data_IF_209509786473
#
_entry.id   IF_209509786473
#
_cell.length_a   1.000
_cell.length_b   1.000
_cell.length_c   1.000
_cell.angle_alpha   90.00
_cell.angle_beta   90.00
_cell.angle_gamma   90.00
#
_symmetry.space_group_name_H-M   'P 1'
#
loop_
_entity.id
_entity.type
_entity.pdbx_description
1 polymer ?
#
# COMPACT_ATOMS: atom_id res chain seq x y z
N UNK A 1 -19.20 16.38 30.77
CA UNK A 1 -17.79 16.69 29.86
C UNK A 1 -17.39 15.23 29.94
N UNK A 2 -18.03 14.52 28.49
CA UNK A 2 -17.31 13.40 27.91
C UNK A 2 -17.13 13.54 26.01
N UNK A 3 -17.57 14.61 25.45
CA UNK A 3 -17.28 14.73 23.86
C UNK A 3 -15.92 14.92 23.11
N UNK A 4 -14.99 15.43 24.54
CA UNK A 4 -13.76 15.81 23.64
C UNK A 4 -12.59 14.80 23.71
N UNK A 5 -12.74 13.57 24.58
CA UNK A 5 -11.69 12.20 24.69
C UNK A 5 -12.05 11.57 23.41
N UNK A 6 -13.23 11.01 23.12
CA UNK A 6 -13.49 9.83 22.01
C UNK A 6 -12.46 10.25 20.71
N UNK A 7 -12.84 11.74 20.01
CA UNK A 7 -12.15 12.47 19.05
C UNK A 7 -10.66 12.20 19.07
N UNK A 8 -10.11 11.99 20.12
CA UNK A 8 -8.21 11.94 20.00
C UNK A 8 -8.31 10.74 19.63
N UNK A 9 -9.00 9.42 19.94
CA UNK A 9 -8.59 8.22 19.71
C UNK A 9 -8.97 7.56 18.40
N UNK A 10 -9.62 8.74 17.41
CA UNK A 10 -10.20 8.11 16.12
C UNK A 10 -9.20 7.30 15.27
N UNK A 11 -7.59 8.43 15.27
CA UNK A 11 -7.22 7.92 14.33
C UNK A 11 -6.69 6.67 14.63
N UNK A 12 -6.14 6.40 16.13
CA UNK A 12 -5.50 5.14 16.52
C UNK A 12 -6.64 3.66 16.15
N UNK A 13 -8.17 3.95 16.16
CA UNK A 13 -8.51 3.47 15.86
C UNK A 13 -9.21 2.80 14.67
N UNK A 14 -8.74 3.65 13.71
CA UNK A 14 -8.69 3.32 12.06
C UNK A 14 -7.25 2.76 11.82
N UNK A 15 -6.12 2.78 12.51
CA UNK A 15 -5.04 2.06 12.21
C UNK A 15 -5.26 0.85 12.69
N UNK A 16 -5.88 0.58 14.20
CA UNK A 16 -5.73 -0.37 14.39
C UNK A 16 -7.16 -1.71 13.74
N UNK A 17 -8.09 -0.56 13.36
CA UNK A 17 -8.90 -1.74 12.31
C UNK A 17 -8.21 -2.00 10.97
N UNK A 18 -7.40 -1.17 10.58
CA UNK A 18 -6.74 -1.40 9.20
C UNK A 18 -5.78 -2.70 9.71
N UNK A 19 -5.03 -2.73 10.39
CA UNK A 19 -4.50 -4.00 10.72
C UNK A 19 -5.18 -4.93 10.99
N UNK A 20 -6.06 -4.96 11.71
CA UNK A 20 -7.24 -6.32 11.60
C UNK A 20 -7.38 -6.66 9.86
N UNK A 21 -7.87 -5.82 9.50
CA UNK A 21 -8.86 -5.70 8.30
C UNK A 21 -7.51 -6.48 7.21
N UNK A 22 -6.23 -6.31 7.59
CA UNK A 22 -5.43 -6.72 6.46
C UNK A 22 -5.05 -8.01 6.57
N UNK A 23 -5.46 -9.04 7.66
CA UNK A 23 -5.32 -10.69 7.61
C UNK A 23 -6.33 -10.88 6.75
N UNK A 24 -7.56 -10.34 6.68
CA UNK A 24 -8.73 -10.47 6.56
C UNK A 24 -9.24 -10.61 4.98
N UNK A 25 -8.44 -9.31 4.56
CA UNK A 25 -8.27 -9.49 2.89
C UNK A 25 -7.13 -10.72 2.27
N UNK A 26 -6.57 -10.81 3.22
CA UNK A 26 -5.68 -11.52 2.56
C UNK A 26 -6.32 -12.98 2.59
N UNK A 27 -7.16 -13.43 4.00
CA UNK A 27 -7.81 -14.56 3.82
C UNK A 27 -9.03 -14.83 2.69
N UNK A 28 -9.57 -13.68 2.64
CA UNK A 28 -10.74 -13.13 1.50
C UNK A 28 -9.90 -13.76 0.29
N UNK A 29 -8.75 -12.99 -0.15
CA UNK A 29 -8.21 -13.06 -1.58
C UNK A 29 -7.99 -15.02 -1.60
N UNK A 30 -7.87 -15.73 -0.54
CA UNK A 30 -8.02 -17.30 -0.85
C UNK A 30 -8.94 -18.01 -1.31
N UNK A 31 -10.38 -16.99 -1.29
CA UNK A 31 -11.59 -17.47 -1.15
C UNK A 31 -11.90 -17.75 -2.98
N UNK A 32 -11.76 -18.90 -3.54
CA UNK A 32 -12.27 -19.11 -4.95
C UNK A 32 -13.51 -18.88 -5.44
N UNK A 33 -14.12 -17.65 -4.88
CA UNK A 33 -15.33 -17.31 -5.24
C UNK A 33 -15.62 -15.91 -6.21
N UNK A 34 -16.81 -15.72 -6.63
CA UNK A 34 -16.99 -13.85 -6.60
C UNK A 34 -17.18 -13.65 -5.44
N UNK A 35 -17.81 -13.67 -4.68
CA UNK A 35 -18.56 -13.18 -3.46
C UNK A 35 -17.18 -13.14 -2.42
N UNK A 36 -15.93 -13.94 -2.85
CA UNK A 36 -15.08 -13.63 -1.58
C UNK A 36 -13.61 -12.69 -2.55
N UNK A 37 -13.66 -12.96 -3.59
CA UNK A 37 -12.63 -11.92 -4.33
C UNK A 37 -13.29 -10.38 -4.67
N UNK A 38 -14.66 -10.20 -4.68
CA UNK A 38 -15.36 -8.37 -4.44
C UNK A 38 -15.47 -8.60 -3.07
N UNK A 39 -15.11 -9.00 -1.90
CA UNK A 39 -15.19 -8.73 -0.32
C UNK A 39 -13.64 -8.68 0.03
N UNK A 40 -12.78 -9.02 -0.94
CA UNK A 40 -11.33 -8.96 -0.48
C UNK A 40 -11.22 -7.53 -1.11
N UNK A 41 -11.77 -7.14 -2.38
CA UNK A 41 -11.36 -5.75 -3.17
C UNK A 41 -11.85 -4.92 -2.61
N UNK A 42 -13.14 -5.10 -1.70
CA UNK A 42 -14.14 -4.11 -0.92
C UNK A 42 -13.29 -3.70 0.22
N UNK A 43 -12.95 -4.44 0.95
CA UNK A 43 -12.28 -4.13 2.04
C UNK A 43 -10.80 -3.99 1.92
N UNK A 44 -10.05 -4.20 0.94
CA UNK A 44 -8.93 -3.24 0.36
C UNK A 44 -8.97 -2.34 0.13
N UNK A 45 -9.86 -1.97 -0.68
CA UNK A 45 -10.10 -0.56 -1.01
C UNK A 45 -10.53 0.61 0.42
N UNK A 46 -11.88 -0.03 0.82
CA UNK A 46 -12.10 0.40 2.49
C UNK A 46 -10.65 0.76 3.00
N UNK A 47 -9.96 0.11 3.58
CA UNK A 47 -8.67 -0.06 4.31
C UNK A 47 -7.77 1.09 3.62
N UNK A 48 -7.45 1.20 2.28
CA UNK A 48 -6.55 2.21 1.18
C UNK A 48 -7.42 3.91 1.85
N UNK A 49 -8.64 3.52 0.97
CA UNK A 49 -9.30 4.50 1.79
C UNK A 49 -9.27 5.45 2.85
N UNK A 50 -9.68 4.60 3.70
CA UNK A 50 -9.55 5.15 4.81
C UNK A 50 -8.00 5.88 5.79
N UNK A 51 -7.42 5.15 5.23
CA UNK A 51 -5.79 5.59 5.24
C UNK A 51 -5.48 7.21 5.05
N UNK A 52 -6.37 7.63 4.01
CA UNK A 52 -6.01 9.01 3.35
C UNK A 52 -6.82 10.05 4.08
N UNK A 53 -8.33 9.49 4.44
CA UNK A 53 -9.43 10.14 5.38
C UNK A 53 -9.01 10.59 6.49
N UNK A 54 -7.90 9.20 7.16
CA UNK A 54 -7.42 9.81 8.57
C UNK A 54 -6.10 10.57 8.84
N UNK A 55 -5.35 10.58 7.66
CA UNK A 55 -3.76 11.49 7.25
C UNK A 55 -4.63 12.47 7.43
N UNK A 56 -5.86 12.90 6.94
CA UNK A 56 -6.68 14.45 6.01
C UNK A 56 -7.32 14.96 7.87
N UNK A 57 -8.00 13.66 8.43
CA UNK A 57 -9.06 14.43 9.44
C UNK A 57 -7.65 14.54 11.13
N UNK A 58 -6.63 13.66 10.92
CA UNK A 58 -5.33 13.77 11.97
C UNK A 58 -4.43 15.40 12.19
N UNK A 59 -4.57 15.62 10.33
CA UNK A 59 -3.85 16.87 10.51
C UNK A 59 -4.25 17.98 10.62
N UNK A 60 -6.02 17.99 10.34
CA UNK A 60 -6.79 19.15 10.57
C UNK A 60 -7.15 19.09 12.52
N UNK A 61 -7.05 17.97 13.31
CA UNK A 61 -7.02 18.00 14.76
C UNK A 61 -6.13 17.83 15.87
N UNK A 62 -4.78 17.89 15.51
CA UNK A 62 -3.72 18.16 15.49
C UNK A 62 -3.40 16.88 16.93
N UNK A 63 -4.31 15.71 16.80
CA UNK A 63 -4.73 14.76 17.69
C UNK A 63 -4.10 13.88 17.64
N UNK A 64 -2.50 13.36 17.15
CA UNK A 64 -1.90 12.07 16.62
C UNK A 64 -1.47 11.77 17.57
N UNK A 65 -1.72 10.19 18.09
CA UNK A 65 -0.43 9.78 19.33
C UNK A 65 0.81 9.28 18.99
N UNK A 66 2.00 8.97 19.21
CA UNK A 66 2.92 8.84 19.40
C UNK A 66 3.15 7.64 19.39
N UNK A 67 1.74 6.17 19.24
CA UNK A 67 1.67 5.47 18.93
C UNK A 67 1.23 5.32 17.41
N UNK A 68 -0.03 6.04 17.61
CA UNK A 68 -0.45 5.60 15.40
C UNK A 68 0.55 6.53 15.07
N UNK A 69 1.37 7.00 15.16
CA UNK A 69 2.56 7.56 14.15
C UNK A 69 3.43 6.98 13.69
N UNK A 70 3.49 5.92 14.78
CA UNK A 70 3.99 4.40 14.38
C UNK A 70 3.85 3.47 14.06
N UNK A 71 2.29 3.22 14.26
CA UNK A 71 1.53 2.25 13.33
C UNK A 71 0.74 2.77 12.30
N UNK A 72 0.82 4.00 12.09
CA UNK A 72 0.58 4.21 10.62
C UNK A 72 1.18 3.63 9.31
N UNK A 73 2.58 4.00 9.56
CA UNK A 73 3.17 3.81 8.67
C UNK A 73 3.50 1.98 8.29
N UNK A 74 3.34 1.31 9.22
CA UNK A 74 3.70 -0.04 9.48
C UNK A 74 2.71 -0.80 8.65
N UNK A 75 1.64 -0.62 9.26
CA UNK A 75 0.09 -1.04 8.69
C UNK A 75 -0.46 -0.53 7.20
N UNK A 76 0.11 0.41 6.79
CA UNK A 76 -0.31 0.67 5.53
C UNK A 76 1.00 -0.13 4.31
N UNK A 77 2.47 -0.44 5.12
CA UNK A 77 3.04 -1.60 4.02
C UNK A 77 2.49 -2.67 4.18
N UNK A 78 2.44 -3.24 5.75
CA UNK A 78 2.05 -4.80 6.05
C UNK A 78 0.80 -4.76 5.22
N UNK A 79 -0.54 -4.30 4.79
CA UNK A 79 -1.77 -4.25 3.71
C UNK A 79 -0.74 -4.16 2.26
N UNK A 80 -0.28 -3.52 1.58
CA UNK A 80 0.25 -3.33 0.39
C UNK A 80 1.60 -4.78 0.12
N UNK A 81 2.24 -4.60 0.83
CA UNK A 81 3.27 -5.96 0.98
C UNK A 81 2.69 -7.36 1.19
N UNK A 82 1.88 -7.23 2.08
CA UNK A 82 1.01 -8.38 2.31
C UNK A 82 -0.04 -8.73 0.98
N UNK A 83 -0.48 -8.19 0.13
CA UNK A 83 -1.34 -8.24 -0.46
C UNK A 83 -0.59 -8.62 -1.84
N UNK A 84 0.81 -7.76 -1.90
CA UNK A 84 1.83 -8.78 -3.14
C UNK A 84 2.15 -9.89 -2.83
N UNK A 85 2.58 -10.06 -1.70
CA UNK A 85 2.89 -11.33 -1.41
C UNK A 85 1.71 -13.03 -1.63
N UNK A 86 0.60 -12.16 -1.12
CA UNK A 86 -0.41 -12.97 -1.32
C UNK A 86 -0.26 -13.19 -2.81
N UNK A 87 -0.40 -12.63 -4.07
CA UNK A 87 -0.43 -12.34 -4.94
C UNK A 87 0.33 -13.49 -5.22
N UNK A 88 1.63 -13.81 -5.22
CA UNK A 88 2.65 -14.42 -5.69
C UNK A 88 2.03 -16.09 -5.17
N UNK A 89 1.14 -15.89 -4.65
CA UNK A 89 0.58 -17.26 -4.82
C UNK A 89 -0.49 -17.62 -5.38
N UNK A 90 -1.60 -16.97 -5.25
CA UNK A 90 -3.07 -16.65 -6.42
C UNK A 90 -2.53 -16.27 -7.43
N UNK A 91 -1.63 -15.86 -7.91
CA UNK A 91 -1.41 -15.10 -9.55
C UNK A 91 -0.43 -14.91 -9.72
N UNK A 92 0.24 -16.31 -9.88
CA UNK A 92 2.34 -16.16 -9.98
C UNK A 92 2.73 -15.42 -11.27
N UNK A 93 1.69 -15.55 -12.17
CA UNK A 93 1.59 -14.95 -13.42
C UNK A 93 1.99 -13.11 -13.49
N UNK A 94 1.27 -12.92 -12.56
CA UNK A 94 0.63 -11.31 -12.79
C UNK A 94 1.94 -10.89 -11.79
N UNK A 95 2.72 -11.27 -11.06
CA UNK A 95 3.84 -10.83 -10.35
C UNK A 95 5.03 -11.56 -9.65
N UNK A 96 6.44 -11.04 -9.87
CA UNK A 96 7.36 -12.33 -9.05
C UNK A 96 8.37 -11.51 -7.73
N UNK A 97 8.46 -12.55 -7.00
CA UNK A 97 8.92 -12.66 -5.81
C UNK A 97 10.20 -11.40 -6.11
N UNK A 98 11.02 -11.15 -7.29
CA UNK A 98 12.09 -10.81 -6.61
C UNK A 98 11.71 -9.44 -7.12
N UNK A 99 10.43 -8.90 -7.36
CA UNK A 99 9.92 -7.68 -8.03
C UNK A 99 9.75 -7.00 -6.48
N UNK A 100 8.59 -8.14 -6.02
CA UNK A 100 8.39 -7.70 -4.77
C UNK A 100 8.92 -7.59 -3.48
N UNK A 101 10.48 -8.21 -3.50
CA UNK A 101 11.23 -8.01 -2.69
C UNK A 101 11.99 -6.88 -2.99
N UNK A 102 12.45 -6.47 -4.10
CA UNK A 102 12.56 -5.15 -4.59
C UNK A 102 12.28 -4.17 -3.76
N UNK A 103 10.41 -4.06 -3.95
CA UNK A 103 9.70 -3.07 -3.54
C UNK A 103 10.09 -2.65 -1.71
N UNK A 104 10.05 -4.31 -1.15
CA UNK A 104 9.79 -4.34 -0.23
C UNK A 104 11.43 -3.73 0.77
N UNK A 105 12.23 -3.99 -0.40
CA UNK A 105 13.64 -3.50 0.21
C UNK A 105 13.68 -2.19 0.28
N UNK A 106 13.15 -1.41 -0.81
CA UNK A 106 12.95 -0.25 -1.53
C UNK A 106 12.65 0.48 -0.25
N UNK A 107 11.14 0.16 -0.14
CA UNK A 107 10.42 0.86 1.09
C UNK A 107 11.06 0.91 2.68
N UNK A 108 11.89 -0.10 2.94
CA UNK A 108 12.38 0.04 4.09
C UNK A 108 13.79 0.70 4.00
N UNK A 109 14.53 1.04 3.11
CA UNK A 109 15.22 1.65 2.84
C UNK A 109 15.52 3.43 3.08
N UNK A 110 14.26 3.72 2.60
CA UNK A 110 13.87 5.13 2.29
C UNK A 110 13.10 5.62 3.55
N UNK A 111 12.34 4.26 4.01
CA UNK A 111 11.81 4.67 5.42
C UNK A 111 13.18 4.92 6.64
N UNK A 112 13.86 4.43 6.70
CA UNK A 112 15.29 4.17 7.47
C UNK A 112 16.06 5.52 7.45
N UNK A 113 16.50 5.58 5.76
CA UNK A 113 17.12 6.94 5.38
C UNK A 113 16.59 8.24 6.16
N UNK A 114 14.79 8.06 5.58
CA UNK A 114 14.11 9.34 6.30
C UNK A 114 13.70 9.66 7.78
N UNK A 115 14.41 8.56 8.75
CA UNK A 115 13.91 8.29 9.63
C UNK A 115 15.48 8.66 10.42
N UNK A 116 16.64 8.51 9.89
CA UNK A 116 17.77 8.29 9.91
C UNK A 116 17.96 10.40 10.21
N UNK A 117 17.85 10.80 8.98
CA UNK A 117 17.68 12.10 8.53
C UNK A 117 16.62 13.38 9.74
N UNK A 118 15.55 12.33 10.06
CA UNK A 118 14.78 13.69 10.88
C UNK A 118 15.20 13.18 12.73
N UNK A 119 16.05 12.12 12.52
CA UNK A 119 16.69 12.21 13.99
C UNK A 119 17.56 12.87 14.02
N UNK A 120 18.69 13.38 12.91
CA UNK A 120 19.66 14.48 13.06
C UNK A 120 19.19 15.92 13.32
N UNK A 121 17.57 15.95 12.73
CA UNK A 121 17.25 17.32 12.87
C UNK A 121 17.36 17.92 11.61
N UNK A 122 17.29 16.99 10.62
CA UNK A 122 17.37 17.12 9.11
C UNK A 122 16.08 16.83 8.45
N UNK A 123 15.19 17.83 8.29
CA UNK A 123 14.52 17.19 7.32
C UNK A 123 14.32 17.17 5.65
N UNK A 124 14.47 15.59 5.31
CA UNK A 124 14.46 15.12 3.59
C UNK A 124 13.09 16.01 2.93
N UNK A 125 13.33 16.54 2.21
CA UNK A 125 12.28 17.26 1.28
C UNK A 125 11.76 16.33 0.62
N UNK A 126 10.25 16.11 0.91
CA UNK A 126 9.58 14.88 0.09
C UNK A 126 9.17 15.57 -1.21
N UNK A 127 9.64 14.74 -2.26
CA UNK A 127 9.49 15.34 -3.45
C UNK A 127 7.90 14.63 -4.17
N UNK A 128 7.26 15.37 -4.64
CA UNK A 128 5.69 15.27 -4.99
C UNK A 128 6.15 13.76 -6.25
N UNK A 129 7.17 13.53 -6.60
CA UNK A 129 7.20 12.22 -7.52
C UNK A 129 6.64 11.07 -6.29
N UNK A 130 7.52 10.83 -5.43
CA UNK A 130 7.47 9.99 -4.26
C UNK A 130 5.90 9.88 -3.72
N UNK A 131 5.00 10.48 -3.98
CA UNK A 131 3.78 10.26 -3.54
C UNK A 131 2.92 9.56 -4.63
N UNK A 132 3.14 9.55 -6.06
CA UNK A 132 3.11 8.62 -6.86
C UNK A 132 2.96 7.32 -6.65
N UNK A 133 4.33 6.98 -6.13
CA UNK A 133 4.91 5.76 -6.15
C UNK A 133 3.42 4.55 -5.22
N UNK A 134 2.93 5.10 -4.43
CA UNK A 134 1.89 4.32 -3.39
C UNK A 134 0.56 4.60 -4.74
N UNK A 135 0.53 5.52 -4.85
CA UNK A 135 -1.00 5.25 -5.95
C UNK A 135 -0.66 4.54 -6.98
N UNK A 136 0.56 4.20 -7.56
CA UNK A 136 0.79 3.10 -8.62
C UNK A 136 0.62 2.22 -8.26
N UNK A 137 0.93 1.39 -6.61
CA UNK A 137 0.82 0.30 -6.69
C UNK A 137 0.09 -0.29 -5.69
N UNK A 138 -0.85 1.24 -5.24
CA UNK A 138 -2.65 0.59 -5.01
C UNK A 138 -3.18 0.79 -6.11
N UNK A 139 -3.15 1.16 -7.30
CA UNK A 139 -3.89 0.83 -8.63
C UNK A 139 -3.35 -0.18 -8.99
N UNK A 140 -2.21 -0.59 -9.40
CA UNK A 140 -2.08 -1.86 -9.54
C UNK A 140 -2.90 -3.08 -8.98
N UNK A 141 -2.73 -3.29 -7.53
CA UNK A 141 -3.30 -4.23 -6.25
C UNK A 141 -4.99 -4.02 -7.00
N UNK A 142 -5.54 -2.73 -7.00
CA UNK A 142 -7.07 -2.33 -7.15
C UNK A 142 -6.90 -3.61 -8.48
N UNK A 143 -6.28 -2.89 -9.29
CA UNK A 143 -6.66 -3.60 -11.20
C UNK A 143 -6.46 -4.67 -11.25
N UNK A 144 -5.33 -5.58 -10.16
CA UNK A 144 -5.33 -7.11 -10.54
C UNK A 144 -6.48 -7.46 -9.45
N UNK A 145 -6.88 -7.53 -8.58
CA UNK A 145 -8.15 -7.94 -7.40
C UNK A 145 -9.13 -7.64 -8.10
N UNK A 146 -9.70 -6.56 -9.12
CA UNK A 146 -10.70 -6.49 -10.08
C UNK A 146 -10.96 -7.45 -11.01
N UNK A 147 -9.67 -7.47 -11.43
CA UNK A 147 -9.99 -8.65 -12.83
C UNK A 147 -9.77 -9.78 -12.40
N UNK A 148 -9.57 -10.56 -11.28
CA UNK A 148 -9.68 -11.62 -10.06
C UNK A 148 -11.32 -11.75 -10.06
N UNK A 149 -11.94 -10.65 -9.45
CA UNK A 149 -13.14 -10.58 -9.39
C UNK A 149 -14.13 -10.75 -10.18
N UNK A 150 -13.93 -10.30 -11.81
CA UNK A 150 -14.44 -10.42 -12.69
C UNK A 150 -14.13 -11.83 -13.76
N UNK A 151 -13.00 -12.49 -13.23
CA UNK A 151 -12.68 -13.86 -13.31
C UNK A 151 -14.16 -15.28 -12.79
N UNK A 152 -14.49 -14.46 -11.64
CA UNK A 152 -15.99 -15.20 -11.60
C UNK A 152 -16.99 -14.83 -12.05
N UNK A 153 -16.97 -14.24 -13.21
CA UNK A 153 -17.93 -13.41 -14.11
C UNK A 153 -18.12 -13.99 -15.02
N UNK A 154 -19.24 -13.88 -15.78
CA UNK A 154 -18.66 -14.24 -17.89
C UNK A 154 -17.86 -13.64 -18.45
N UNK A 155 -16.80 -13.11 -17.54
CA UNK A 155 -15.56 -12.56 -18.16
C UNK A 155 -14.64 -13.39 -18.39
N UNK A 156 -14.91 -14.71 -17.98
CA UNK A 156 -13.72 -15.37 -17.30
C UNK A 156 -12.32 -15.91 -18.58
N UNK A 157 -12.67 -16.18 -19.65
CA UNK A 157 -11.78 -16.10 -20.38
C UNK A 157 -10.98 -15.11 -21.31
N UNK A 158 -11.92 -13.68 -20.99
CA UNK A 158 -10.83 -12.41 -21.36
C UNK A 158 -10.16 -12.11 -20.01
N UNK A 159 -10.46 -12.23 -18.95
CA UNK A 159 -9.78 -11.99 -17.85
C UNK A 159 -8.17 -12.86 -18.16
N UNK A 160 -8.70 -14.17 -17.76
CA UNK A 160 -7.62 -15.13 -17.75
C UNK A 160 -6.46 -14.89 -18.97
N UNK A 161 -6.90 -14.29 -20.16
CA UNK A 161 -5.75 -14.14 -21.45
C UNK A 161 -5.30 -12.86 -20.49
N UNK A 162 -6.27 -12.03 -20.38
CA UNK A 162 -5.07 -10.79 -19.58
C UNK A 162 -4.50 -11.27 -18.47
N UNK A 163 -4.49 -12.08 -17.58
CA UNK A 163 -3.79 -12.56 -16.03
C UNK A 163 -3.16 -13.39 -17.06
N UNK A 164 -2.65 -14.11 -17.15
CA UNK A 164 -2.16 -15.41 -17.47
C UNK A 164 -1.21 -15.63 -18.89
N UNK A 165 -2.13 -15.10 -19.83
CA UNK A 165 -1.21 -15.47 -21.24
C UNK A 165 -0.93 -14.11 -22.17
N UNK A 166 -1.25 -12.72 -21.82
CA UNK A 166 -1.17 -11.80 -22.26
C UNK A 166 0.22 -10.99 -22.31
N UNK A 167 0.74 -11.43 -20.93
CA UNK A 167 2.30 -10.64 -20.17
C UNK A 167 1.89 -9.24 -19.75
N UNK A 168 0.36 -8.82 -19.86
CA UNK A 168 0.36 -7.21 -19.41
C UNK A 168 0.17 -7.42 -17.88
N UNK A 169 -0.17 -7.97 -17.16
CA UNK A 169 -0.36 -7.99 -15.81
C UNK A 169 1.24 -7.94 -15.47
N UNK A 170 2.53 -8.92 -16.08
CA UNK A 170 3.42 -8.96 -15.43
C UNK A 170 4.31 -7.53 -16.00
N UNK A 171 3.99 -6.99 -17.13
CA UNK A 171 4.54 -5.94 -17.55
C UNK A 171 4.13 -4.40 -16.60
N UNK A 172 3.00 -4.64 -16.32
CA UNK A 172 2.55 -3.41 -15.50
C UNK A 172 3.36 -3.81 -14.18
N UNK A 173 3.28 -4.57 -13.43
CA UNK A 173 3.73 -5.06 -12.52
C UNK A 173 5.40 -4.39 -12.74
N UNK A 174 6.46 -5.06 -13.52
CA UNK A 174 7.50 -4.08 -13.55
C UNK A 174 7.52 -2.67 -14.26
N UNK A 175 6.74 -2.11 -14.55
CA UNK A 175 6.48 -1.08 -14.75
C UNK A 175 6.31 -0.44 -13.16
N UNK A 176 5.51 -1.00 -12.23
CA UNK A 176 5.45 -0.11 -11.21
C UNK A 176 6.68 -0.38 -10.46
N UNK A 177 7.48 -1.56 -10.35
CA UNK A 177 8.51 -1.85 -9.58
C UNK A 177 9.92 -0.37 -10.01
N UNK A 178 9.89 -0.58 -11.63
CA UNK A 178 10.73 0.26 -11.96
C UNK A 178 10.30 1.91 -11.61
N UNK A 179 9.54 2.19 -11.39
CA UNK A 179 8.99 3.54 -10.90
C UNK A 179 9.41 3.57 -9.63
N UNK A 180 8.85 2.69 -8.43
CA UNK A 180 9.49 1.99 -7.12
C UNK A 180 10.90 2.66 -6.86
N UNK A 181 11.80 1.87 -7.62
CA UNK A 181 13.10 1.88 -7.71
C UNK A 181 13.49 3.31 -8.38
N UNK A 182 13.28 3.97 -8.94
CA UNK A 182 13.17 5.25 -9.94
C UNK A 182 13.37 5.82 -8.61
N UNK A 183 11.86 5.67 -8.03
CA UNK A 183 11.83 7.01 -6.77
C UNK A 183 12.65 6.72 -5.36
N UNK A 184 13.06 6.20 -5.65
CA UNK A 184 14.21 5.44 -4.47
C UNK A 184 15.23 5.86 -4.32
N UNK A 185 15.99 6.11 -5.56
CA UNK A 185 17.04 6.48 -6.23
C UNK A 185 17.12 8.10 -6.37
N UNK A 186 15.97 8.79 -5.84
CA UNK A 186 15.87 9.92 -6.16
C UNK A 186 15.85 10.16 -4.94
N UNK A 187 15.36 9.74 -3.54
CA UNK A 187 15.67 10.27 -2.10
C UNK A 187 17.12 9.55 -1.86
N UNK A 188 18.20 9.02 -2.40
CA UNK A 188 19.73 8.77 -1.85
C UNK A 188 20.27 9.57 -2.50
N UNK A 189 20.22 10.20 -3.61
CA UNK A 189 21.07 10.83 -4.67
C UNK A 189 20.29 12.32 -4.52
N UNK A 190 19.75 12.62 -3.90
CA UNK A 190 19.14 13.95 -3.37
C UNK A 190 20.46 14.57 -2.51
N UNK A 191 20.75 16.21 -2.94
CA UNK A 191 22.13 16.90 -2.55
C UNK A 191 21.16 17.16 -1.20
N UNK A 192 21.42 16.41 0.42
CA UNK A 192 21.11 17.70 1.52
C UNK A 192 21.46 18.96 1.37
N UNK A 193 20.36 19.83 1.58
CA UNK A 193 20.49 21.27 1.25
C UNK A 193 20.59 21.75 2.91
N UNK A 194 22.08 21.53 3.39
CA UNK A 194 22.14 22.07 5.14
C UNK A 194 21.81 23.78 5.10
N UNK A 195 20.87 24.25 4.40
CA UNK A 195 19.92 25.14 5.11
C UNK A 195 19.43 25.58 5.81
N UNK A 196 20.50 25.65 7.06
CA UNK A 196 20.45 26.02 8.12
C UNK A 196 19.37 27.27 8.94
#
# INVERSE_FOLDING_TARGET
MSRHTALHHIPNLLTVARILLTPLVLVLLTVASFAGQAAALLCFMAAGISDYYDGVLARRMKARSRLGQFLDPLADKILVLGTFIMLLFVEPGAVTWWGVALIALRDIVVTAVRSYAESQGRTLKTFRVAKWKTLLQLFFLWAIMLLRTLEYTGAGPTVDWILRESGMALLAFYAVVAFTLFTGALYIFQPQDDSV
#
